data_IF_471238829027
#
_entry.id   IF_471238829027
#
_cell.length_a   1.000
_cell.length_b   1.000
_cell.length_c   1.000
_cell.angle_alpha   90.00
_cell.angle_beta   90.00
_cell.angle_gamma   90.00
#
_symmetry.space_group_name_H-M   'P 1'
#
loop_
_entity.id
_entity.type
_entity.pdbx_description
1 polymer ?
#
# COMPACT_ATOMS: atom_id res chain seq x y z
N UNK A 1 -57.00 -68.91 -50.34
CA UNK A 1 -55.66 -69.12 -49.08
C UNK A 1 -55.00 -68.70 -49.00
N UNK A 2 -54.49 -67.15 -48.18
CA UNK A 2 -53.78 -66.41 -48.43
C UNK A 2 -53.02 -66.14 -46.84
N UNK A 3 -51.56 -66.24 -46.36
CA UNK A 3 -50.79 -66.64 -45.24
C UNK A 3 -50.80 -64.82 -44.57
N UNK A 4 -51.05 -64.33 -43.56
CA UNK A 4 -50.89 -63.38 -42.93
C UNK A 4 -49.19 -63.31 -42.65
N UNK A 5 -48.70 -61.60 -43.37
CA UNK A 5 -47.39 -61.46 -43.02
C UNK A 5 -47.22 -60.82 -41.66
N UNK A 6 -46.93 -61.28 -40.70
CA UNK A 6 -46.30 -60.36 -39.57
C UNK A 6 -45.28 -59.53 -39.96
N UNK A 7 -45.33 -58.07 -39.43
CA UNK A 7 -44.09 -57.28 -39.51
C UNK A 7 -44.17 -56.78 -38.29
N UNK A 8 -42.61 -57.03 -37.67
CA UNK A 8 -42.24 -56.71 -36.70
C UNK A 8 -41.57 -55.39 -36.51
N UNK A 9 -41.74 -54.54 -35.89
CA UNK A 9 -41.40 -53.18 -35.67
C UNK A 9 -40.51 -53.21 -34.46
N UNK A 10 -39.08 -53.04 -34.75
CA UNK A 10 -37.63 -52.90 -34.01
C UNK A 10 -37.86 -51.05 -33.98
N UNK A 11 -38.44 -50.91 -32.52
CA UNK A 11 -38.03 -49.80 -32.11
C UNK A 11 -36.75 -49.52 -31.55
N UNK A 12 -36.08 -48.75 -31.88
CA UNK A 12 -35.09 -48.29 -31.45
C UNK A 12 -34.91 -47.12 -30.91
N UNK A 13 -35.05 -47.43 -29.13
CA UNK A 13 -34.57 -47.09 -27.99
C UNK A 13 -33.06 -46.07 -28.31
N UNK A 14 -33.16 -44.80 -28.97
CA UNK A 14 -31.84 -44.15 -28.83
C UNK A 14 -31.79 -43.49 -27.17
N UNK A 15 -31.12 -43.73 -26.31
CA UNK A 15 -30.34 -43.27 -24.96
C UNK A 15 -29.68 -42.05 -25.41
N UNK A 16 -30.64 -40.81 -24.56
CA UNK A 16 -29.96 -39.67 -24.44
C UNK A 16 -28.97 -39.53 -23.54
N UNK A 17 -27.51 -39.53 -23.70
CA UNK A 17 -26.68 -39.06 -22.30
C UNK A 17 -27.22 -37.96 -22.12
N UNK A 18 -27.00 -37.89 -20.83
CA UNK A 18 -27.33 -36.75 -20.23
C UNK A 18 -25.92 -35.58 -20.76
N UNK A 19 -26.19 -34.76 -21.62
CA UNK A 19 -25.36 -33.38 -21.24
C UNK A 19 -25.13 -33.26 -19.83
N UNK A 20 -24.00 -33.29 -19.35
CA UNK A 20 -23.63 -32.10 -17.85
C UNK A 20 -23.05 -31.04 -18.44
N UNK A 21 -23.75 -30.17 -18.92
CA UNK A 21 -23.93 -29.13 -18.46
C UNK A 21 -22.65 -28.62 -17.42
N UNK A 22 -21.12 -28.23 -17.76
CA UNK A 22 -20.28 -27.93 -16.86
C UNK A 22 -20.72 -26.64 -16.38
N UNK A 23 -20.77 -26.65 -15.40
CA UNK A 23 -21.54 -25.14 -14.68
C UNK A 23 -20.25 -24.19 -14.82
N UNK A 24 -20.14 -23.03 -15.80
CA UNK A 24 -19.39 -22.19 -15.70
C UNK A 24 -19.05 -21.45 -14.26
N UNK A 25 -17.92 -22.21 -14.05
CA UNK A 25 -17.62 -21.68 -12.52
C UNK A 25 -17.80 -20.22 -12.79
N UNK A 26 -18.44 -19.28 -11.88
CA UNK A 26 -18.18 -18.22 -11.93
C UNK A 26 -16.64 -17.53 -11.87
N UNK A 27 -15.85 -16.69 -12.55
CA UNK A 27 -14.49 -16.16 -12.29
C UNK A 27 -14.68 -15.99 -10.90
N UNK A 28 -13.69 -16.75 -10.60
CA UNK A 28 -13.11 -16.00 -8.87
C UNK A 28 -12.90 -14.36 -8.91
N UNK A 29 -13.20 -13.92 -7.91
CA UNK A 29 -12.77 -12.50 -7.74
C UNK A 29 -12.16 -11.90 -6.60
N UNK A 30 -11.39 -10.97 -7.22
CA UNK A 30 -10.29 -10.46 -5.54
C UNK A 30 -10.46 -8.83 -5.59
N UNK A 31 -11.29 -8.58 -4.88
CA UNK A 31 -10.76 -6.83 -3.84
C UNK A 31 -9.81 -6.51 -3.36
N UNK A 32 -8.89 -5.78 -3.72
CA UNK A 32 -7.79 -5.45 -3.00
C UNK A 32 -7.69 -3.98 -2.57
N UNK A 33 -8.16 -3.32 -1.50
CA UNK A 33 -7.65 -2.09 -0.76
C UNK A 33 -6.13 -2.04 -0.40
N UNK A 34 -5.40 -0.92 -1.10
CA UNK A 34 -4.00 -0.45 -1.02
C UNK A 34 -3.71 0.90 -0.60
N UNK A 35 -3.16 1.00 0.06
CA UNK A 35 -2.53 1.68 0.23
C UNK A 35 -1.86 3.23 -1.32
N UNK A 36 -1.90 4.34 -1.64
CA UNK A 36 -1.92 5.11 -2.31
C UNK A 36 -0.38 4.87 -3.36
N UNK A 37 0.22 4.87 -2.40
CA UNK A 37 2.13 4.43 -3.00
C UNK A 37 2.11 3.21 -3.57
N UNK A 38 1.60 2.07 -3.11
CA UNK A 38 0.83 0.99 -3.76
C UNK A 38 0.45 0.82 -4.62
N UNK A 39 -0.84 2.05 -5.23
CA UNK A 39 -1.34 2.05 -6.46
C UNK A 39 -1.00 1.35 -7.18
N UNK A 40 -0.17 2.25 -8.14
CA UNK A 40 0.43 1.67 -9.33
C UNK A 40 1.32 0.01 -9.12
N UNK A 41 1.79 -0.24 -8.12
CA UNK A 41 2.94 -1.67 -7.92
C UNK A 41 1.71 -2.67 -7.94
N UNK A 42 0.88 -2.41 -7.56
CA UNK A 42 -0.45 -3.78 -7.10
C UNK A 42 -1.28 -3.82 -8.02
N UNK A 43 -1.83 -2.47 -9.03
CA UNK A 43 -2.20 -2.93 -10.01
C UNK A 43 -1.30 -3.57 -11.05
N UNK A 44 -0.07 -3.30 -11.23
CA UNK A 44 0.38 -4.02 -12.04
C UNK A 44 0.54 -5.54 -11.78
N UNK A 45 0.71 -6.55 -10.59
CA UNK A 45 0.89 -7.18 -10.03
C UNK A 45 -0.73 -8.16 -10.24
N UNK A 46 -1.67 -7.02 -9.50
CA UNK A 46 -2.68 -7.41 -10.46
C UNK A 46 -3.26 -8.04 -11.74
N UNK A 47 -2.62 -7.17 -12.82
CA UNK A 47 -3.53 -7.69 -14.30
C UNK A 47 -2.23 -8.96 -13.96
N UNK A 48 -1.08 -8.98 -13.56
CA UNK A 48 -0.39 -10.27 -14.20
C UNK A 48 -1.03 -11.51 -13.70
N UNK A 49 -1.75 -11.12 -12.32
CA UNK A 49 -2.34 -12.07 -11.47
C UNK A 49 -3.70 -13.26 -12.30
N UNK A 50 -3.93 -11.84 -13.00
CA UNK A 50 -5.41 -11.45 -13.60
C UNK A 50 -5.33 -12.68 -14.62
N UNK A 51 -4.61 -12.34 -15.27
CA UNK A 51 -4.13 -12.89 -16.80
C UNK A 51 -3.47 -14.27 -16.72
N UNK A 52 -2.96 -14.79 -15.26
CA UNK A 52 -2.63 -16.27 -15.19
C UNK A 52 -3.60 -17.00 -14.66
N UNK A 53 -4.65 -16.57 -14.27
CA UNK A 53 -5.55 -17.21 -13.12
C UNK A 53 -6.90 -17.24 -13.31
N UNK A 54 -6.90 -16.44 -14.80
CA UNK A 54 -8.67 -15.62 -15.09
C UNK A 54 -9.06 -15.40 -14.16
N UNK A 55 -8.76 -15.13 -12.52
CA UNK A 55 -9.87 -13.96 -11.54
C UNK A 55 -9.87 -13.04 -12.21
N UNK A 56 -11.13 -12.11 -11.72
CA UNK A 56 -11.26 -11.13 -11.83
C UNK A 56 -11.23 -9.95 -10.85
N UNK A 57 -9.95 -9.09 -11.04
CA UNK A 57 -9.14 -8.12 -9.95
C UNK A 57 -10.41 -6.79 -9.88
N UNK A 58 -10.01 -6.43 -8.47
CA UNK A 58 -10.69 -5.52 -8.45
C UNK A 58 -9.39 -4.30 -7.39
N UNK A 59 -9.18 -3.39 -7.82
CA UNK A 59 -8.49 -2.63 -6.24
C UNK A 59 -9.20 -1.08 -6.31
N UNK A 60 -8.86 -0.80 -4.88
CA UNK A 60 -9.40 0.34 -4.17
C UNK A 60 -8.06 0.99 -3.61
N UNK A 61 -7.59 2.10 -4.06
CA UNK A 61 -6.58 3.09 -3.61
C UNK A 61 -7.03 3.98 -2.31
N UNK A 62 -6.63 4.27 -1.19
CA UNK A 62 -6.80 5.24 -0.52
C UNK A 62 -5.73 5.86 0.80
N UNK A 63 -5.69 6.21 1.86
CA UNK A 63 -5.00 6.64 2.72
C UNK A 63 -4.77 5.37 3.45
N UNK A 64 -3.55 4.69 4.19
CA UNK A 64 -3.63 3.49 5.11
C UNK A 64 -4.74 3.61 6.33
N UNK A 65 -5.04 4.58 6.84
CA UNK A 65 -5.66 4.91 8.34
C UNK A 65 -7.21 4.62 7.79
N UNK A 66 -7.65 5.43 6.61
CA UNK A 66 -8.61 5.40 6.04
C UNK A 66 -9.05 4.16 5.60
N UNK A 67 -8.80 3.33 4.83
CA UNK A 67 -8.76 2.04 3.94
C UNK A 67 -9.22 1.05 5.65
N UNK A 68 -8.24 1.29 6.51
CA UNK A 68 -8.36 0.66 7.82
C UNK A 68 -9.96 0.47 8.74
N UNK A 69 -10.21 1.93 8.56
CA UNK A 69 -11.71 2.46 9.62
C UNK A 69 -12.53 2.02 8.28
N UNK A 70 -12.42 1.73 6.88
CA UNK A 70 -13.39 1.14 6.20
C UNK A 70 -14.04 -0.40 6.03
N UNK A 71 -13.19 -0.76 7.42
CA UNK A 71 -13.00 -1.98 7.50
C UNK A 71 -13.98 -2.43 8.81
N UNK A 72 -13.16 -1.41 9.83
CA UNK A 72 -13.70 -1.73 11.44
C UNK A 72 -14.98 -0.52 11.58
N UNK A 73 -15.12 0.32 10.74
CA UNK A 73 -16.19 1.56 11.07
C UNK A 73 -17.29 1.13 10.30
N UNK A 74 -16.95 1.17 8.72
CA UNK A 74 -18.12 0.97 7.79
C UNK A 74 -18.38 -0.53 7.13
N UNK A 75 -17.90 -1.38 8.13
CA UNK A 75 -17.75 -2.89 7.54
C UNK A 75 -17.61 -3.16 6.01
N UNK A 76 -16.96 -2.33 5.25
CA UNK A 76 -16.51 -2.56 4.17
C UNK A 76 -15.12 -3.41 4.09
N UNK A 77 -15.08 -4.52 4.08
CA UNK A 77 -14.18 -5.83 3.54
C UNK A 77 -13.97 -6.55 2.68
N UNK A 78 -12.55 -5.87 1.83
CA UNK A 78 -11.83 -6.59 0.77
C UNK A 78 -11.43 -8.28 1.35
N UNK A 79 -10.51 -8.41 0.10
CA UNK A 79 -10.23 -9.95 0.28
C UNK A 79 -8.38 -9.69 0.98
N UNK A 80 -8.23 -8.32 0.20
CA UNK A 80 -7.03 -8.21 0.76
C UNK A 80 -6.37 -6.72 0.94
N UNK A 81 -5.75 -6.55 1.77
CA UNK A 81 -5.87 -5.14 2.00
C UNK A 81 -3.61 -4.91 2.63
N UNK A 82 -3.42 -3.80 2.17
CA UNK A 82 -2.48 -3.68 1.70
C UNK A 82 -1.96 -2.24 2.36
N UNK A 83 -1.47 -1.87 3.32
CA UNK A 83 -1.07 -0.99 3.53
C UNK A 83 0.69 -0.29 3.84
N UNK A 84 0.64 1.06 3.64
CA UNK A 84 2.02 1.31 4.15
C UNK A 84 2.23 1.66 5.23
N UNK A 85 1.88 1.25 6.47
CA UNK A 85 2.85 0.79 7.67
C UNK A 85 2.16 0.19 8.43
N UNK A 86 2.86 -1.03 8.56
CA UNK A 86 2.92 -2.01 9.63
C UNK A 86 1.77 -1.88 11.14
N UNK A 87 2.22 -0.71 11.47
CA UNK A 87 1.73 0.13 12.75
C UNK A 87 0.00 -0.30 12.66
N UNK A 88 -0.34 -0.07 11.86
CA UNK A 88 -1.90 0.21 11.54
C UNK A 88 -2.50 -1.00 11.88
N UNK A 89 -1.91 -2.51 11.52
CA UNK A 89 -2.21 -3.79 12.17
C UNK A 89 -2.82 -4.02 13.65
N UNK A 90 -1.69 -3.44 14.06
CA UNK A 90 -1.83 -3.87 16.04
C UNK A 90 -2.84 -2.78 16.31
N UNK A 91 -3.12 -1.94 15.78
CA UNK A 91 -3.37 -0.16 16.02
C UNK A 91 -5.19 -0.72 15.68
N UNK A 92 -5.48 -0.96 14.33
CA UNK A 92 -6.76 -1.00 14.16
C UNK A 92 -7.73 -2.18 13.58
N UNK A 93 -6.59 -3.01 13.17
CA UNK A 93 -7.22 -4.13 12.72
C UNK A 93 -7.04 -5.87 13.18
N UNK A 94 -5.98 -5.81 14.12
CA UNK A 94 -6.03 -7.16 15.04
C UNK A 94 -6.35 -6.72 16.18
N UNK A 95 -6.85 -7.78 17.00
CA UNK A 95 -7.04 -8.88 16.23
C UNK A 95 -8.82 -8.58 15.93
N UNK A 96 -9.62 -7.87 15.92
CA UNK A 96 -10.57 -7.78 15.41
C UNK A 96 -11.33 -8.01 13.71
N UNK A 97 -10.40 -7.20 13.09
CA UNK A 97 -10.66 -7.51 11.29
C UNK A 97 -9.78 -8.83 10.62
N UNK A 98 -8.41 -8.94 11.74
CA UNK A 98 -7.62 -9.82 11.26
C UNK A 98 -6.57 -10.17 12.53
N UNK A 99 -6.11 -12.09 12.20
CA UNK A 99 -5.47 -12.29 13.73
C UNK A 99 -3.69 -12.21 12.94
N UNK A 100 -3.39 -11.98 11.74
CA UNK A 100 -2.41 -11.90 11.35
C UNK A 100 -2.21 -10.87 10.39
N UNK A 101 -0.65 -10.63 10.08
CA UNK A 101 -0.42 -9.76 8.98
C UNK A 101 1.08 -10.02 8.40
N UNK A 102 1.52 -9.82 6.87
CA UNK A 102 2.57 -10.17 6.56
C UNK A 102 3.33 -8.98 6.01
N UNK A 103 4.88 -8.38 6.65
CA UNK A 103 5.51 -7.47 6.15
C UNK A 103 6.36 -7.72 5.40
N UNK A 104 6.42 -7.08 4.15
CA UNK A 104 6.40 -7.60 2.63
C UNK A 104 7.09 -6.51 1.90
N UNK A 105 7.63 -5.08 2.32
CA UNK A 105 8.37 -4.30 1.80
C UNK A 105 8.59 -3.65 2.51
N UNK A 106 9.77 -2.46 2.49
CA UNK A 106 10.35 -1.74 3.03
C UNK A 106 10.37 0.17 2.07
N UNK A 107 10.78 1.03 2.50
CA UNK A 107 10.22 2.73 1.87
C UNK A 107 11.02 2.88 2.82
N UNK A 108 11.90 4.44 1.92
CA UNK A 108 12.29 5.71 3.01
C UNK A 108 11.67 7.03 2.24
N UNK A 109 11.83 7.70 3.18
CA UNK A 109 11.45 9.53 2.81
C UNK A 109 12.38 9.78 2.25
N UNK A 110 11.85 11.09 1.49
CA UNK A 110 12.14 11.93 0.13
C UNK A 110 11.70 13.20 0.27
N UNK A 111 12.61 13.76 -0.19
CA UNK A 111 11.81 15.01 -1.15
C UNK A 111 11.49 15.32 -2.35
N UNK A 112 10.28 15.14 -2.80
CA UNK A 112 10.04 15.12 -4.41
C UNK A 112 9.56 15.83 -4.69
N UNK A 113 9.94 16.83 -6.41
CA UNK A 113 9.78 17.47 -6.98
C UNK A 113 9.57 17.38 -8.78
N UNK A 114 9.93 18.59 -8.92
CA UNK A 114 9.94 18.71 -10.95
C UNK A 114 11.04 19.74 -10.89
N UNK A 115 11.33 19.30 -12.63
CA UNK A 115 12.38 20.78 -13.19
C UNK A 115 11.86 22.28 -13.08
N UNK A 116 10.16 21.96 -12.65
CA UNK A 116 9.90 23.76 -12.57
C UNK A 116 9.84 24.40 -10.78
N UNK A 117 10.30 23.34 -9.65
CA UNK A 117 10.30 23.04 -8.85
C UNK A 117 11.28 24.43 -8.48
N UNK A 118 10.68 25.83 -7.53
CA UNK A 118 11.74 27.04 -7.50
C UNK A 118 12.70 26.45 -6.18
N UNK A 119 14.26 26.56 -6.37
CA UNK A 119 15.34 26.33 -5.76
C UNK A 119 15.58 24.83 -6.74
N UNK A 120 15.07 23.76 -6.99
CA UNK A 120 15.45 22.62 -7.35
C UNK A 120 17.06 22.59 -7.29
N UNK A 121 17.62 24.03 -8.36
CA UNK A 121 19.26 23.60 -8.15
C UNK A 121 20.11 23.89 -7.24
N UNK A 122 19.36 23.98 -5.97
CA UNK A 122 19.99 24.42 -4.49
C UNK A 122 19.77 23.48 -3.60
N UNK A 123 18.56 22.31 -4.36
CA UNK A 123 17.63 21.29 -3.07
C UNK A 123 19.35 19.99 -3.23
N UNK A 124 20.01 19.90 -2.19
CA UNK A 124 20.74 18.68 -1.93
C UNK A 124 19.98 18.10 -0.90
N UNK A 125 20.52 16.81 0.33
CA UNK A 125 20.36 16.24 1.32
C UNK A 125 21.03 16.64 2.34
N UNK A 126 21.70 17.74 2.13
CA UNK A 126 22.67 18.17 3.61
C UNK A 126 21.33 20.24 3.85
N UNK A 127 20.51 20.56 2.37
CA UNK A 127 20.08 22.06 2.29
C UNK A 127 18.31 21.43 1.91
N UNK A 128 18.12 20.97 1.83
CA UNK A 128 16.50 20.54 1.99
C UNK A 128 16.22 21.30 2.41
N UNK A 129 15.79 21.70 4.17
CA UNK A 129 15.15 22.07 4.55
C UNK A 129 15.21 23.51 4.75
N UNK A 130 16.11 24.05 4.34
CA UNK A 130 16.61 25.74 4.25
C UNK A 130 15.24 25.78 2.59
N UNK A 131 15.82 25.19 1.32
CA UNK A 131 14.68 25.13 0.37
C UNK A 131 13.40 25.20 0.72
N UNK A 132 13.09 24.42 1.48
CA UNK A 132 11.72 24.01 2.02
C UNK A 132 10.83 25.02 2.91
N UNK A 133 11.95 26.08 3.22
CA UNK A 133 11.43 27.06 4.51
C UNK A 133 11.50 28.38 3.73
N UNK A 134 11.98 28.65 2.16
CA UNK A 134 12.13 30.04 1.31
C UNK A 134 10.21 30.35 1.31
N UNK A 135 10.16 31.67 1.44
CA UNK A 135 8.68 31.99 1.54
C UNK A 135 7.81 31.99 0.10
N UNK A 136 8.69 31.35 -0.89
CA UNK A 136 8.42 31.73 -2.42
C UNK A 136 7.63 29.87 -2.70
N UNK A 137 8.53 29.05 -1.58
CA UNK A 137 8.47 27.80 -1.87
C UNK A 137 6.84 27.16 -1.53
N UNK A 138 5.93 26.31 -2.27
CA UNK A 138 4.92 25.75 -1.67
C UNK A 138 5.15 24.12 -1.42
N UNK A 139 5.06 23.84 -0.38
CA UNK A 139 5.50 22.66 0.86
C UNK A 139 3.50 21.93 0.44
N UNK A 140 3.87 20.51 -0.08
CA UNK A 140 2.43 20.16 0.36
C UNK A 140 3.25 18.62 1.12
N UNK A 141 1.86 18.12 1.60
CA UNK A 141 2.40 16.68 3.12
C UNK A 141 1.13 16.03 3.21
N UNK A 142 1.19 14.80 3.28
CA UNK A 142 -0.57 14.15 3.41
C UNK A 142 -0.82 14.26 5.16
N UNK A 143 -2.15 14.49 4.83
CA UNK A 143 -2.74 14.92 6.82
C UNK A 143 -2.19 13.54 7.33
N UNK A 144 -1.51 13.98 8.65
CA UNK A 144 -1.02 13.24 9.41
C UNK A 144 -2.12 12.09 10.11
N UNK A 145 -3.23 12.45 10.02
CA UNK A 145 -4.47 11.85 10.99
C UNK A 145 -4.77 10.60 9.70
N UNK A 146 -4.77 10.73 8.45
CA UNK A 146 -5.25 9.82 7.39
C UNK A 146 -4.75 9.13 6.98
N UNK A 147 -3.32 9.11 6.93
CA UNK A 147 -1.80 8.60 5.95
C UNK A 147 -0.52 8.54 6.76
N UNK A 148 -0.20 7.52 6.87
CA UNK A 148 1.17 7.12 7.54
C UNK A 148 2.25 7.78 7.47
N UNK A 149 2.46 8.75 5.69
CA UNK A 149 3.43 9.40 5.07
C UNK A 149 3.28 11.08 6.30
N UNK A 150 1.84 11.24 6.12
CA UNK A 150 1.81 12.71 6.91
C UNK A 150 2.56 12.71 8.52
N UNK A 151 2.03 11.79 9.08
CA UNK A 151 2.95 11.55 10.52
C UNK A 151 4.12 10.97 10.61
N UNK A 152 4.83 10.34 9.24
CA UNK A 152 6.06 10.21 8.89
C UNK A 152 7.01 11.51 8.39
N UNK A 153 6.29 12.42 8.16
CA UNK A 153 6.75 13.57 7.59
C UNK A 153 7.19 14.40 8.95
N UNK A 154 5.67 14.67 9.89
CA UNK A 154 6.24 15.53 11.19
C UNK A 154 7.43 14.50 11.91
N UNK A 155 7.62 13.24 12.13
CA UNK A 155 8.60 12.36 12.53
C UNK A 155 10.16 12.89 11.73
N UNK A 156 10.09 12.89 10.46
CA UNK A 156 11.36 13.10 9.80
C UNK A 156 11.88 14.39 10.07
N UNK A 157 10.29 15.56 10.47
CA UNK A 157 10.81 16.70 10.89
C UNK A 157 11.94 17.34 12.16
N UNK A 158 11.39 16.03 13.23
CA UNK A 158 11.78 15.90 14.54
C UNK A 158 12.95 16.10 14.65
N UNK A 159 13.47 14.41 13.64
CA UNK A 159 14.74 13.81 13.63
C UNK A 159 15.59 14.72 12.64
N UNK A 160 15.24 15.98 11.91
CA UNK A 160 15.83 16.63 10.97
C UNK A 160 16.26 17.88 11.83
N UNK A 161 15.51 18.03 12.77
CA UNK A 161 15.87 19.28 14.26
C UNK A 161 16.95 18.13 15.15
N UNK A 162 17.19 17.27 15.09
CA UNK A 162 18.14 16.90 16.01
C UNK A 162 19.64 16.75 15.13
N UNK A 163 19.21 16.25 13.90
CA UNK A 163 20.08 15.86 12.95
C UNK A 163 21.25 17.29 12.74
N UNK A 164 20.23 18.00 12.21
CA UNK A 164 21.13 19.11 12.02
C UNK A 164 21.11 20.47 12.90
N UNK A 165 21.04 19.94 14.43
CA UNK A 165 21.30 20.55 15.87
C UNK A 165 20.62 22.27 15.03
N UNK A 166 19.29 22.09 14.80
CA UNK A 166 18.60 23.59 15.15
C UNK A 166 17.33 23.27 15.63
N UNK A 167 17.48 24.25 16.97
CA UNK A 167 16.16 23.96 17.87
C UNK A 167 14.80 25.03 16.81
N UNK A 168 13.76 24.74 16.94
CA UNK A 168 12.51 25.12 16.30
C UNK A 168 12.60 24.76 14.91
N UNK A 169 13.11 24.03 14.01
CA UNK A 169 13.21 23.40 13.11
C UNK A 169 11.74 22.64 12.46
N UNK A 170 11.54 21.84 12.89
CA UNK A 170 10.70 21.13 13.24
C UNK A 170 9.42 21.74 13.23
N UNK A 171 9.14 22.67 13.34
CA UNK A 171 8.05 23.49 14.30
C UNK A 171 7.91 24.54 12.69
N UNK A 172 8.60 25.15 12.70
CA UNK A 172 9.00 25.56 10.91
C UNK A 172 8.24 24.98 9.71
N UNK A 173 9.29 23.55 9.47
CA UNK A 173 9.01 22.75 8.44
C UNK A 173 7.77 22.33 8.48
N UNK A 174 7.11 22.09 9.86
CA UNK A 174 5.59 21.95 9.87
C UNK A 174 4.79 22.75 9.46
N UNK A 175 5.04 24.06 9.91
CA UNK A 175 4.21 25.17 9.82
C UNK A 175 4.28 26.02 8.53
N UNK A 176 5.30 25.39 7.56
CA UNK A 176 5.65 25.76 5.70
C UNK A 176 4.82 25.18 5.14
N UNK A 177 3.72 24.36 5.34
CA UNK A 177 2.75 23.69 4.49
C UNK A 177 1.12 23.57 5.18
N UNK A 178 0.89 25.06 5.22
CA UNK A 178 -0.47 25.35 6.20
C UNK A 178 -1.51 24.11 5.64
N UNK A 179 -2.54 24.43 6.31
CA UNK A 179 -3.75 23.34 6.41
C UNK A 179 -3.96 23.23 4.99
N UNK A 180 -4.53 24.40 4.12
CA UNK A 180 -4.46 24.44 2.44
C UNK A 180 -3.86 23.48 1.79
N UNK A 181 -2.77 23.32 1.70
CA UNK A 181 -1.85 22.15 1.30
C UNK A 181 -1.83 20.94 1.47
N UNK A 182 -2.26 20.53 2.58
CA UNK A 182 -2.68 18.99 3.36
C UNK A 182 -3.46 18.56 2.41
N UNK A 183 -3.22 17.54 2.08
CA UNK A 183 -4.07 16.14 1.11
C UNK A 183 -4.37 14.77 1.77
N UNK A 184 -5.48 14.37 1.60
CA UNK A 184 -6.07 12.92 2.28
C UNK A 184 -4.91 11.89 2.04
N UNK A 185 -4.30 11.76 0.82
CA UNK A 185 -3.59 10.98 0.34
C UNK A 185 -2.51 11.42 -1.11
N UNK A 186 -1.23 10.63 -0.92
CA UNK A 186 -0.21 11.04 -1.54
C UNK A 186 -0.44 11.18 -3.12
N UNK A 187 -1.40 10.78 -4.02
CA UNK A 187 -2.08 10.61 -5.72
C UNK A 187 -2.35 12.00 -5.63
N UNK A 188 -2.95 12.84 -4.65
CA UNK A 188 -3.58 14.34 -4.77
C UNK A 188 -2.34 15.36 -4.80
N UNK A 189 -1.56 14.94 -3.83
CA UNK A 189 -0.09 15.64 -3.45
C UNK A 189 0.94 15.43 -4.94
N UNK A 190 0.78 14.52 -5.93
CA UNK A 190 1.12 14.05 -6.89
C UNK A 190 0.57 14.94 -8.16
N UNK A 191 -0.63 14.77 -8.24
CA UNK A 191 -1.25 15.76 -9.05
C UNK A 191 -0.55 17.31 -9.15
N UNK A 192 -1.03 17.38 -7.71
CA UNK A 192 -0.47 19.00 -7.57
C UNK A 192 0.64 19.58 -7.85
N UNK A 193 2.13 18.52 -7.74
CA UNK A 193 3.04 18.79 -8.20
C UNK A 193 3.74 19.16 -9.22
N UNK A 194 2.84 17.99 -10.04
CA UNK A 194 3.15 18.30 -11.66
C UNK A 194 1.87 19.01 -12.22
N UNK A 195 0.85 19.61 -11.87
CA UNK A 195 0.54 20.90 -12.28
C UNK A 195 1.10 21.66 -11.96
N UNK A 196 2.14 22.05 -11.14
CA UNK A 196 3.28 22.85 -10.42
C UNK A 196 1.90 23.89 -9.46
N UNK A 197 1.35 23.41 -8.90
CA UNK A 197 0.47 24.10 -8.16
C UNK A 197 1.33 23.89 -6.54
N UNK A 198 2.08 23.07 -6.35
CA UNK A 198 3.24 22.69 -5.61
C UNK A 198 5.02 22.45 -6.34
N UNK A 199 5.88 23.11 -5.17
CA UNK A 199 7.44 22.80 -5.79
C UNK A 199 7.39 21.64 -5.11
N UNK A 200 7.39 21.34 -4.13
CA UNK A 200 7.86 19.89 -3.46
C UNK A 200 6.61 19.30 -2.66
N UNK A 201 7.33 17.80 -2.50
CA UNK A 201 6.41 17.06 -1.66
C UNK A 201 6.95 16.19 -0.78
N UNK A 202 7.02 16.05 0.61
CA UNK A 202 7.38 15.07 1.26
C UNK A 202 6.95 14.14 1.27
N UNK A 203 7.15 12.79 0.56
CA UNK A 203 7.20 11.48 0.74
C UNK A 203 7.75 10.05 0.32
N UNK A 204 7.13 9.29 -0.02
CA UNK A 204 7.71 7.82 -0.21
C UNK A 204 8.84 7.73 -1.60
N UNK A 205 9.87 7.44 -1.34
CA UNK A 205 10.99 7.03 -2.47
C UNK A 205 9.93 6.43 -3.81
N UNK A 206 9.49 5.39 -3.32
CA UNK A 206 8.54 4.17 -4.29
C UNK A 206 7.39 5.10 -4.92
N UNK A 207 7.20 6.05 -4.38
CA UNK A 207 5.69 6.93 -4.74
C UNK A 207 6.45 7.78 -5.92
N UNK A 208 7.80 8.69 -5.13
CA UNK A 208 7.97 9.66 -6.51
C UNK A 208 8.86 8.78 -7.75
N UNK A 209 9.65 7.64 -7.59
CA UNK A 209 9.96 6.69 -8.41
C UNK A 209 8.46 6.29 -9.31
N UNK A 210 7.79 5.92 -9.19
CA UNK A 210 6.38 5.28 -9.79
C UNK A 210 5.40 6.20 -10.66
N UNK A 211 6.01 7.70 -10.11
CA UNK A 211 5.10 8.76 -10.79
C UNK A 211 6.31 9.76 -11.82
N UNK A 212 7.62 8.90 -11.75
CA UNK A 212 8.90 9.37 -12.43
C UNK A 212 9.03 11.02 -12.08
N UNK A 213 9.01 11.45 -10.68
CA UNK A 213 9.14 12.59 -9.90
C UNK A 213 10.81 12.44 -9.81
N UNK A 214 11.54 13.78 -9.82
CA UNK A 214 12.68 13.91 -9.31
C UNK A 214 12.95 14.11 -7.79
N UNK A 215 13.94 13.55 -7.15
CA UNK A 215 13.90 14.11 -5.47
C UNK A 215 15.18 13.72 -4.85
N UNK A 216 15.12 13.99 -3.94
CA UNK A 216 16.91 14.27 -3.23
C UNK A 216 16.31 13.19 -1.64
N UNK A 217 17.53 12.16 -1.79
CA UNK A 217 17.32 11.19 -0.63
C UNK A 217 17.75 11.92 0.67
N UNK A 218 17.12 11.99 1.65
CA UNK A 218 17.72 12.11 3.14
C UNK A 218 18.67 11.18 3.58
N UNK A 219 19.22 12.06 4.49
CA UNK A 219 20.30 11.37 5.00
C UNK A 219 19.77 10.22 6.34
N UNK A 220 20.41 8.68 6.27
CA UNK A 220 20.01 7.53 6.67
C UNK A 220 19.19 7.68 8.08
N UNK A 221 19.71 8.89 8.89
CA UNK A 221 19.21 9.22 10.21
C UNK A 221 18.28 9.47 10.32
N UNK A 222 17.54 10.17 9.48
CA UNK A 222 16.12 10.91 8.99
C UNK A 222 15.12 10.66 8.38
N UNK A 223 15.52 9.51 7.25
CA UNK A 223 14.70 8.83 6.11
C UNK A 223 14.13 8.08 6.64
N UNK A 224 13.58 7.39 7.75
CA UNK A 224 13.10 6.39 8.54
C UNK A 224 12.85 5.28 7.62
N UNK A 225 14.14 4.79 6.69
CA UNK A 225 14.47 3.98 5.77
C UNK A 225 15.12 2.40 6.15
N UNK A 226 16.22 3.16 7.39
CA UNK A 226 16.95 1.42 7.34
C UNK A 226 16.95 0.93 9.18
N UNK A 227 16.36 -0.13 8.87
CA UNK A 227 16.12 -1.12 9.94
C UNK A 227 16.93 -1.03 10.71
N UNK A 228 18.60 -0.48 10.52
CA UNK A 228 19.44 -0.89 12.28
C UNK A 228 19.15 0.00 13.08
N UNK A 229 18.75 1.80 12.30
CA UNK A 229 18.78 2.69 13.28
C UNK A 229 17.09 2.78 13.86
N UNK A 230 16.73 1.61 14.19
CA UNK A 230 15.37 1.86 14.99
C UNK A 230 15.55 2.23 15.88
N UNK A 231 16.45 2.61 16.93
CA UNK A 231 16.61 3.13 17.72
C UNK A 231 16.83 4.43 17.84
N UNK A 232 17.51 4.53 16.78
CA UNK A 232 17.33 6.71 16.81
C UNK A 232 16.37 6.80 16.05
N UNK A 233 15.31 6.32 15.47
CA UNK A 233 14.20 6.64 14.81
C UNK A 233 13.12 6.99 16.16
N UNK A 234 13.19 6.21 17.27
CA UNK A 234 12.52 6.23 18.08
C UNK A 234 12.63 7.06 19.08
N UNK A 235 13.57 7.65 19.04
CA UNK A 235 14.12 9.26 19.64
C UNK A 235 13.09 10.54 19.44
N UNK A 236 12.58 10.49 18.15
CA UNK A 236 11.65 11.18 17.61
C UNK A 236 9.76 10.71 17.68
N UNK A 237 8.83 11.25 18.14
CA UNK A 237 7.79 11.35 18.56
C UNK A 237 6.92 12.18 18.25
N UNK A 238 6.01 12.04 17.77
CA UNK A 238 4.58 12.45 17.63
C UNK A 238 3.39 12.55 18.16
N UNK A 239 1.91 13.39 18.32
CA UNK A 239 0.79 13.38 19.25
C UNK A 239 0.01 13.94 17.81
N UNK A 240 -0.98 12.91 17.34
CA UNK A 240 -2.00 13.17 16.41
C UNK A 240 -3.32 13.07 16.79
N UNK A 241 -3.83 13.70 17.27
CA UNK A 241 -5.63 14.57 17.21
C UNK A 241 -6.18 13.25 16.34
N UNK A 242 -6.90 12.49 17.25
CA UNK A 242 -8.17 11.98 16.39
C UNK A 242 -9.01 12.19 16.54
N UNK A 243 -10.11 11.41 15.92
CA UNK A 243 -11.68 11.90 16.35
C UNK A 243 -12.25 12.06 18.02
N UNK A 244 -11.86 11.16 18.27
CA UNK A 244 -11.79 10.06 19.73
C UNK A 244 -11.06 10.50 20.53
N UNK A 245 -9.96 10.68 20.67
CA UNK A 245 -8.60 10.50 21.51
C UNK A 245 -7.22 11.48 20.28
N UNK A 246 -5.87 10.57 21.12
CA UNK A 246 -4.67 11.47 20.56
C UNK A 246 -3.89 9.71 20.64
N UNK A 247 -3.39 10.06 19.12
CA UNK A 247 -2.79 8.71 19.13
C UNK A 247 -0.90 9.29 19.03
N UNK A 248 -0.34 8.59 19.80
CA UNK A 248 1.57 8.74 20.00
C UNK A 248 2.02 7.71 19.15
N UNK A 249 2.84 8.83 17.82
CA UNK A 249 3.22 7.62 16.92
C UNK A 249 4.63 7.85 17.19
N UNK A 250 5.76 6.95 17.37
CA UNK A 250 7.18 6.96 17.71
C UNK A 250 7.74 7.00 16.30
N UNK A 251 8.90 7.29 16.11
CA UNK A 251 10.04 7.36 14.59
C UNK A 251 10.69 5.59 14.56
N UNK A 252 10.16 4.77 13.92
CA UNK A 252 10.34 3.93 13.15
C UNK A 252 10.89 3.38 11.64
N UNK A 253 11.05 2.41 11.32
CA UNK A 253 11.60 2.04 10.21
C UNK A 253 10.61 1.80 9.04
N UNK A 254 10.09 2.31 7.92
CA UNK A 254 9.43 2.23 6.89
C UNK A 254 8.65 0.61 6.50
N UNK A 255 7.71 -0.07 6.99
CA UNK A 255 7.48 -1.58 6.28
C UNK A 255 6.15 -1.53 6.30
N UNK A 256 5.59 -1.89 4.65
CA UNK A 256 4.48 -2.46 4.36
C UNK A 256 4.38 -3.48 4.74
N UNK A 257 2.73 -3.40 4.88
CA UNK A 257 2.45 -5.38 5.65
C UNK A 257 1.09 -5.32 4.92
N UNK A 258 1.02 -6.56 4.61
CA UNK A 258 -0.69 -6.76 3.97
C UNK A 258 -1.45 -7.67 4.72
N UNK A 259 -3.00 -8.20 4.71
CA UNK A 259 -3.58 -9.26 5.25
C UNK A 259 -4.59 -9.27 4.49
N UNK A 260 -5.55 -10.54 4.73
CA UNK A 260 -6.60 -10.90 4.68
C UNK A 260 -7.58 -10.87 5.89
N UNK A 261 -8.51 -9.73 5.33
CA UNK A 261 -9.40 -10.02 6.65
C UNK A 261 -10.25 -10.95 6.88
N UNK A 262 -10.66 -11.23 8.30
CA UNK A 262 -11.45 -12.75 8.68
C UNK A 262 -12.48 -12.75 7.42
N UNK A 263 -13.39 -11.41 7.56
CA UNK A 263 -14.54 -11.68 7.25
C UNK A 263 -14.48 -11.40 5.34
N UNK A 264 -13.31 -11.84 4.77
CA UNK A 264 -13.05 -11.29 3.65
C UNK A 264 -13.79 -12.24 2.34
N UNK A 265 -14.82 -12.21 1.55
CA UNK A 265 -15.28 -12.82 1.03
C UNK A 265 -14.68 -13.86 -0.10
N UNK A 266 -14.17 -13.17 -0.13
CA UNK A 266 -13.21 -14.39 -1.79
C UNK A 266 -11.61 -14.98 -1.18
N UNK A 267 -11.42 -15.02 0.75
CA UNK A 267 -10.17 -15.39 0.92
C UNK A 267 -9.02 -16.16 0.24
N UNK A 268 -9.55 -17.36 0.00
CA UNK A 268 -9.14 -18.16 -0.77
C UNK A 268 -8.56 -17.83 -1.67
N UNK A 269 -9.09 -16.80 -3.11
CA UNK A 269 -8.89 -16.19 -3.96
C UNK A 269 -7.72 -15.05 -3.26
N UNK A 270 -7.87 -14.11 -2.58
CA UNK A 270 -6.47 -13.30 -1.83
C UNK A 270 -5.74 -14.07 -1.18
N UNK A 271 -5.54 -15.26 -0.77
CA UNK A 271 -4.80 -15.98 -0.64
C UNK A 271 -3.71 -16.53 -1.45
N UNK A 272 -4.03 -16.59 -2.55
CA UNK A 272 -3.88 -17.05 -4.39
C UNK A 272 -2.74 -15.78 -4.84
N UNK A 273 -3.55 -15.03 -4.52
CA UNK A 273 -2.75 -13.42 -4.86
C UNK A 273 -1.66 -13.31 -4.00
N UNK A 274 -1.81 -12.75 -2.64
CA UNK A 274 -0.59 -12.72 -1.72
C UNK A 274 0.78 -14.01 -1.78
N UNK A 275 -0.22 -15.22 -2.32
CA UNK A 275 1.29 -16.29 -2.73
C UNK A 275 2.07 -15.70 -4.04
N UNK A 276 1.33 -15.05 -4.80
CA UNK A 276 1.53 -14.39 -6.11
C UNK A 276 2.50 -13.85 -6.19
N UNK A 277 2.37 -12.71 -5.11
CA UNK A 277 2.91 -11.33 -4.69
C UNK A 277 4.04 -11.41 -4.01
N UNK A 278 4.45 -12.50 -2.89
CA UNK A 278 5.55 -13.01 -2.69
C UNK A 278 6.69 -13.71 -3.10
N UNK A 279 5.98 -14.24 -4.49
CA UNK A 279 6.68 -15.44 -5.16
C UNK A 279 7.67 -14.64 -6.49
N UNK A 280 8.72 -14.84 -6.57
CA UNK A 280 10.03 -14.34 -7.31
C UNK A 280 9.54 -12.92 -8.50
N UNK A 281 8.36 -13.62 -9.16
CA UNK A 281 7.50 -13.15 -10.35
C UNK A 281 6.71 -11.69 -9.62
N UNK A 282 6.06 -11.92 -8.57
CA UNK A 282 5.59 -10.99 -7.70
C UNK A 282 6.34 -9.95 -7.19
N UNK A 283 7.45 -10.22 -6.44
CA UNK A 283 8.70 -9.73 -6.18
C UNK A 283 9.20 -8.52 -7.50
N UNK A 284 9.28 -9.23 -8.40
CA UNK A 284 10.25 -8.74 -9.62
C UNK A 284 9.35 -7.70 -9.84
N UNK A 285 7.71 -7.15 -9.88
CA UNK A 285 6.80 -6.64 -9.97
C UNK A 285 7.26 -5.45 -9.22
N UNK A 286 7.23 -5.79 -7.92
CA UNK A 286 7.25 -4.68 -7.04
C UNK A 286 9.18 -4.03 -7.01
N UNK A 287 10.11 -4.80 -6.99
CA UNK A 287 11.03 -3.90 -7.47
C UNK A 287 11.07 -3.17 -8.83
N UNK A 288 10.53 -3.57 -9.82
CA UNK A 288 10.28 -2.89 -11.22
C UNK A 288 9.77 -1.35 -11.01
N UNK A 289 8.47 -1.10 -9.83
CA UNK A 289 8.01 0.28 -9.30
C UNK A 289 8.88 0.56 -8.01
N UNK A 290 9.96 0.19 -7.62
CA UNK A 290 10.69 0.82 -6.72
C UNK A 290 9.83 0.41 -5.25
N UNK A 291 9.41 -0.50 -5.23
CA UNK A 291 9.45 -0.92 -4.05
C UNK A 291 10.28 -1.93 -3.53
N UNK A 292 10.96 -2.00 -2.19
CA UNK A 292 11.90 -2.44 -1.66
C UNK A 292 11.28 -3.73 -1.05
N UNK A 293 11.11 -4.58 -2.10
CA UNK A 293 10.23 -6.17 -1.72
C UNK A 293 11.41 -6.87 -0.30
N UNK A 294 11.25 -7.21 0.79
CA UNK A 294 11.70 -8.06 1.47
C UNK A 294 11.77 -9.44 0.49
N UNK A 295 12.98 -9.91 0.77
CA UNK A 295 13.42 -11.57 0.11
C UNK A 295 12.23 -12.53 0.57
N UNK A 296 11.93 -12.25 1.79
CA UNK A 296 11.30 -13.20 2.76
C UNK A 296 10.29 -12.52 3.17
N UNK A 297 8.96 -12.55 2.82
CA UNK A 297 7.77 -11.97 3.79
C UNK A 297 7.55 -12.47 5.03
N UNK A 298 7.83 -11.07 6.80
CA UNK A 298 7.69 -11.65 7.93
C UNK A 298 6.24 -12.03 8.32
N UNK A 299 5.80 -13.71 8.52
CA UNK A 299 4.49 -13.12 9.54
C UNK A 299 4.20 -13.01 10.95
N UNK A 300 3.78 -12.18 11.36
CA UNK A 300 3.25 -11.75 12.48
C UNK A 300 1.76 -12.65 12.92
N UNK A 301 1.24 -12.53 13.82
CA UNK A 301 0.61 -13.35 14.27
C UNK A 301 -0.13 -14.74 13.88
N UNK A 302 -1.51 -15.29 14.48
CA UNK A 302 -1.89 -16.71 14.41
C UNK A 302 -2.80 -16.55 12.69
N UNK A 303 -3.20 -17.93 12.55
CA UNK A 303 -3.76 -18.60 11.87
C UNK A 303 -3.38 -17.65 10.14
N UNK A 304 -2.46 -17.63 10.27
CA UNK A 304 -1.98 -17.49 8.63
C UNK A 304 -2.13 -18.46 7.74
N UNK A 305 -2.88 -18.36 6.57
CA UNK A 305 -3.16 -19.08 5.66
C UNK A 305 -1.90 -20.40 5.10
N UNK A 306 -2.55 -21.64 5.05
CA UNK A 306 -1.23 -22.48 4.89
C UNK A 306 -0.59 -22.16 3.46
N UNK A 307 -1.15 -21.69 2.63
CA UNK A 307 -0.54 -21.71 0.86
C UNK A 307 0.48 -20.34 0.94
N UNK A 308 0.63 -19.59 2.29
CA UNK A 308 1.54 -18.42 2.68
C UNK A 308 2.88 -18.65 3.36
N UNK A 309 2.70 -19.89 4.35
CA UNK A 309 3.49 -20.34 4.78
C UNK A 309 4.57 -21.41 3.79
N UNK A 310 3.95 -22.11 2.98
CA UNK A 310 4.35 -22.89 1.96
C UNK A 310 5.81 -22.06 0.79
N UNK A 311 5.02 -20.66 0.52
CA UNK A 311 5.87 -19.94 -0.15
C UNK A 311 7.18 -19.15 0.38
N UNK A 312 7.41 -19.96 1.80
CA UNK A 312 8.90 -19.78 2.56
C UNK A 312 9.44 -20.43 2.46
N UNK A 313 9.64 -21.56 1.78
CA UNK A 313 10.63 -22.58 0.85
C UNK A 313 11.08 -22.95 0.22
#
# INVERSE_FOLDING_TARGET
MRPLGIALLLSSLAAASPRVEALAQRPDTVLVFTAASLAVPFRVALDSFARRTGTVVQQENGASLELARRITDLHRVPDVIALADQEVFPMLLVPRATSWYARFARNRMVIAYTDRSKGAAQLTAADWHRVLLRPDVRVGRSDPRLAPVGYRTLLLYRLAESHYRQPGLAARLEASTPPALLRANASELVALLQAGELDYIVDYESLARANRLRFVRLPPEIDLGDPVRVRQYARASVRIARRTDTATYAGAPIVYATSIPRDAPHAAAGARFLAYLFSPAGQAVLRAHAVDALATPELVGDSVPSALRAARR
#
